data_IF_952171630830
#
_entry.id   IF_952171630830
#
_cell.length_a   1.000
_cell.length_b   1.000
_cell.length_c   1.000
_cell.angle_alpha   90.00
_cell.angle_beta   90.00
_cell.angle_gamma   90.00
#
_symmetry.space_group_name_H-M   'P 1'
#
loop_
_entity.id
_entity.type
_entity.pdbx_description
1 polymer ?
#
# COMPACT_ATOMS: atom_id res chain seq x y z
N UNK A 1 13.67 8.75 -1.48
CA UNK A 1 13.37 7.65 -1.92
C UNK A 1 12.16 7.06 -2.05
N UNK A 2 12.22 6.72 -3.84
CA UNK A 2 10.80 6.47 -4.11
C UNK A 2 11.00 4.36 -4.13
N UNK A 3 9.89 3.86 -4.77
CA UNK A 3 9.76 2.26 -4.62
C UNK A 3 8.62 2.05 -5.61
N UNK A 4 8.95 0.85 -6.63
CA UNK A 4 7.81 0.48 -7.24
C UNK A 4 7.84 -0.79 -7.27
N UNK A 5 6.20 -1.33 -7.26
CA UNK A 5 5.86 -2.81 -7.18
C UNK A 5 5.24 -3.15 -8.22
N UNK A 6 6.10 -4.05 -9.08
CA UNK A 6 4.97 -4.57 -10.21
C UNK A 6 4.26 -6.23 -9.52
N UNK A 7 3.55 -5.78 -9.54
CA UNK A 7 2.46 -7.11 -9.19
C UNK A 7 1.62 -8.27 -10.02
N UNK A 8 2.35 -9.47 -10.29
CA UNK A 8 2.09 -10.09 -11.52
C UNK A 8 0.70 -10.23 -11.29
N UNK A 9 0.21 -10.82 -10.05
CA UNK A 9 -1.20 -11.27 -10.20
C UNK A 9 -2.54 -10.50 -8.75
N UNK A 10 -3.11 -9.83 -9.42
CA UNK A 10 -3.88 -8.89 -8.60
C UNK A 10 -5.15 -8.84 -8.16
N UNK A 11 -5.61 -9.52 -6.86
CA UNK A 11 -6.61 -9.38 -6.93
C UNK A 11 -7.25 -8.13 -6.31
N UNK A 12 -8.06 -7.60 -7.16
CA UNK A 12 -8.07 -5.98 -6.76
C UNK A 12 -9.38 -5.76 -5.19
N UNK A 13 -9.88 -6.75 -4.94
CA UNK A 13 -10.82 -6.59 -4.11
C UNK A 13 -10.00 -6.82 -2.62
N UNK A 14 -9.40 -7.88 -2.24
CA UNK A 14 -9.08 -8.65 -1.14
C UNK A 14 -7.26 -8.29 -1.05
N UNK A 15 -6.89 -8.47 -2.16
CA UNK A 15 -5.37 -8.59 -2.59
C UNK A 15 -4.42 -7.05 -2.42
N UNK A 16 -5.06 -6.02 -3.44
CA UNK A 16 -4.26 -4.88 -3.58
C UNK A 16 -4.10 -3.73 -2.56
N UNK A 17 -5.01 -3.48 -1.65
CA UNK A 17 -5.20 -2.34 -0.98
C UNK A 17 -4.34 -3.02 0.21
N UNK A 18 -4.38 -3.97 0.42
CA UNK A 18 -2.76 -4.72 1.36
C UNK A 18 -1.74 -4.66 0.68
N UNK A 19 -1.59 -5.28 -0.15
CA UNK A 19 -0.37 -5.01 -0.60
C UNK A 19 0.47 -3.88 -0.85
N UNK A 20 -0.31 -2.76 -1.69
CA UNK A 20 -0.06 -1.16 -1.58
C UNK A 20 0.12 -0.88 -0.01
N UNK A 21 -0.55 -1.22 0.92
CA UNK A 21 -0.23 -0.39 2.30
C UNK A 21 1.03 -1.00 2.83
N UNK A 22 1.24 -2.21 2.25
CA UNK A 22 2.29 -2.77 2.99
C UNK A 22 3.74 -2.58 2.58
N UNK A 23 3.97 -2.55 1.25
CA UNK A 23 4.89 -1.82 0.48
C UNK A 23 5.16 -0.48 0.76
N UNK A 24 4.06 0.55 1.07
CA UNK A 24 4.44 1.41 1.16
C UNK A 24 4.72 1.78 3.09
N UNK A 25 4.36 0.84 3.73
CA UNK A 25 4.89 1.09 5.06
C UNK A 25 6.30 1.16 5.11
N UNK A 26 6.78 -0.07 4.34
CA UNK A 26 7.96 -0.45 4.13
C UNK A 26 8.89 0.74 3.39
N UNK A 27 8.49 0.90 2.35
CA UNK A 27 9.25 2.34 1.81
C UNK A 27 9.41 3.38 2.63
N UNK A 28 8.53 3.22 4.17
CA UNK A 28 8.44 4.46 4.52
C UNK A 28 9.29 3.94 5.96
N UNK A 29 9.80 2.65 6.02
CA UNK A 29 10.67 2.24 7.26
C UNK A 29 11.98 2.47 6.65
N UNK A 30 11.99 1.90 5.50
CA UNK A 30 13.70 1.89 4.93
C UNK A 30 14.29 3.39 4.79
N UNK A 31 13.09 4.33 4.48
CA UNK A 31 13.61 5.59 3.84
C UNK A 31 14.07 6.54 5.31
N UNK A 32 13.59 5.53 6.85
CA UNK A 32 13.64 6.69 8.14
C UNK A 32 14.81 5.89 8.34
N UNK A 33 14.97 4.42 8.09
CA UNK A 33 16.67 3.94 8.33
C UNK A 33 17.60 4.52 7.73
N UNK A 34 17.34 4.91 5.87
CA UNK A 34 18.66 5.53 5.54
C UNK A 34 18.61 7.08 5.49
N UNK A 35 17.85 7.89 6.42
CA UNK A 35 17.66 9.16 6.80
C UNK A 35 17.23 10.21 5.41
N UNK A 36 16.33 9.21 4.32
CA UNK A 36 15.62 9.76 3.53
C UNK A 36 14.33 10.39 3.67
N UNK A 37 13.65 11.20 2.63
CA UNK A 37 12.32 11.28 2.66
C UNK A 37 11.80 10.17 2.05
N UNK A 38 10.32 9.48 2.08
CA UNK A 38 9.80 9.00 1.30
C UNK A 38 9.10 9.92 -0.09
N UNK A 39 9.63 8.94 -1.22
CA UNK A 39 9.36 9.96 -2.55
C UNK A 39 7.57 9.04 -3.31
N UNK A 40 7.86 9.12 -4.24
CA UNK A 40 7.00 8.23 -4.82
C UNK A 40 6.80 6.58 -4.78
N UNK A 41 5.50 6.39 -4.17
CA UNK A 41 5.33 5.03 -4.81
C UNK A 41 4.21 4.30 -5.94
N UNK A 42 5.17 3.40 -7.08
CA UNK A 42 4.34 3.40 -7.99
C UNK A 42 4.16 1.90 -7.84
N UNK A 43 2.81 1.65 -8.16
CA UNK A 43 2.23 0.41 -8.36
C UNK A 43 1.83 0.36 -9.86
N UNK A 44 2.25 -0.81 -10.12
CA UNK A 44 1.96 -1.67 -11.14
C UNK A 44 1.71 -2.74 -11.28
N UNK A 45 -0.07 -3.05 -11.75
CA UNK A 45 -0.41 -4.56 -12.00
C UNK A 45 -0.25 -5.14 -13.67
N UNK A 46 0.20 -6.57 -13.48
CA UNK A 46 0.11 -7.37 -14.35
C UNK A 46 -1.44 -7.79 -14.77
N UNK A 47 -1.79 -9.02 -14.18
CA UNK A 47 -2.97 -9.66 -13.98
C UNK A 47 -4.05 -8.96 -12.74
N UNK A 48 -4.89 -8.08 -13.26
CA UNK A 48 -5.99 -7.47 -12.44
C UNK A 48 -6.78 -7.97 -13.08
N UNK A 49 -7.32 -8.74 -11.58
CA UNK A 49 -8.63 -9.27 -12.11
C UNK A 49 -9.44 -8.84 -10.19
N UNK A 50 -10.93 -9.05 -10.93
CA UNK A 50 -12.20 -8.73 -9.76
C UNK A 50 -12.97 -10.15 -9.18
N UNK A 51 -12.96 -11.21 -8.34
CA UNK A 51 -13.16 -12.22 -8.19
C UNK A 51 -15.34 -11.86 -8.67
N UNK A 52 -15.43 -12.98 -9.36
CA UNK A 52 -17.22 -12.62 -9.46
C UNK A 52 -18.46 -12.73 -8.26
N UNK A 53 -17.57 -13.49 -6.99
CA UNK A 53 -18.58 -13.60 -5.84
C UNK A 53 -17.85 -12.38 -4.83
N UNK A 54 -16.96 -11.01 -5.44
CA UNK A 54 -16.93 -10.16 -4.74
C UNK A 54 -17.63 -8.75 -5.57
N UNK A 55 -18.62 -8.57 -6.58
CA UNK A 55 -19.14 -7.58 -7.18
C UNK A 55 -20.16 -6.97 -6.43
N UNK A 56 -20.82 -7.51 -5.19
CA UNK A 56 -21.63 -6.75 -4.22
C UNK A 56 -20.27 -6.60 -3.45
N UNK A 57 -19.68 -6.20 -3.01
CA UNK A 57 -18.89 -6.29 -1.81
C UNK A 57 -18.37 -4.97 -2.26
N UNK A 58 -17.65 -5.17 -3.61
CA UNK A 58 -16.96 -3.82 -4.39
C UNK A 58 -17.79 -2.58 -4.95
N UNK A 59 -19.58 -2.94 -5.26
CA UNK A 59 -20.21 -1.56 -5.00
C UNK A 59 -20.57 -1.07 -3.60
N UNK A 60 -20.84 -1.68 -2.62
CA UNK A 60 -21.10 -1.12 -1.21
C UNK A 60 -19.80 -0.41 -0.72
N UNK A 61 -18.66 -0.99 -1.06
CA UNK A 61 -17.54 -0.54 -0.75
C UNK A 61 -17.17 1.03 -1.62
N UNK A 62 -17.46 0.89 -2.69
CA UNK A 62 -17.29 2.20 -3.68
C UNK A 62 -18.68 3.18 -3.25
N UNK A 63 -19.68 2.58 -2.37
CA UNK A 63 -20.87 3.93 -2.22
C UNK A 63 -20.33 4.42 -1.05
N UNK A 64 -19.29 4.09 -0.52
CA UNK A 64 -18.65 4.66 0.87
C UNK A 64 -17.94 5.88 0.87
N UNK A 65 -18.03 7.03 1.22
CA UNK A 65 -17.16 8.09 1.45
C UNK A 65 -15.70 7.35 2.47
N UNK A 66 -14.35 7.76 1.12
CA UNK A 66 -13.10 7.71 2.54
C UNK A 66 -12.95 8.31 3.61
N UNK A 67 -12.69 7.86 4.58
CA UNK A 67 -12.07 9.03 5.90
C UNK A 67 -10.69 9.82 5.54
N UNK A 68 -9.98 10.39 6.35
CA UNK A 68 -9.18 10.99 6.37
C UNK A 68 -7.92 9.70 6.25
N UNK A 69 -6.72 9.76 5.48
CA UNK A 69 -5.61 9.44 5.08
C UNK A 69 -5.04 8.87 6.71
N UNK A 70 -4.53 7.46 6.97
CA UNK A 70 -3.53 7.26 7.99
C UNK A 70 -2.15 7.82 8.21
N UNK A 71 -1.84 8.25 9.63
CA UNK A 71 -0.40 8.72 9.43
C UNK A 71 0.21 7.37 10.20
N UNK A 72 1.90 7.41 9.89
CA UNK A 72 2.90 6.45 10.31
C UNK A 72 3.41 7.37 10.95
N UNK A 73 3.63 6.69 12.42
CA UNK A 73 4.60 7.23 13.63
C UNK A 73 5.48 6.24 14.11
N UNK A 74 6.71 6.92 14.07
CA UNK A 74 7.99 5.95 14.32
C UNK A 74 7.99 6.51 15.45
N UNK A 75 8.21 5.38 16.56
CA UNK A 75 8.66 5.38 18.06
C UNK A 75 9.99 5.08 18.23
N UNK A 76 10.94 4.90 17.67
CA UNK A 76 12.41 4.74 17.32
C UNK A 76 13.16 5.61 16.51
N UNK A 77 14.12 5.88 17.01
CA UNK A 77 15.10 7.27 15.89
C UNK A 77 15.44 6.34 14.82
N UNK A 78 15.91 6.94 13.71
CA UNK A 78 16.34 6.08 12.40
C UNK A 78 18.11 5.75 13.21
N UNK A 79 18.47 4.19 12.32
CA UNK A 79 19.54 3.70 12.91
C UNK A 79 18.97 2.40 13.74
N UNK A 80 18.16 2.71 13.95
CA UNK A 80 17.60 1.64 15.48
C UNK A 80 16.68 0.73 14.56
N UNK A 81 17.84 -0.87 14.08
CA UNK A 81 17.37 -1.65 13.74
C UNK A 81 16.44 -2.92 14.19
N UNK A 82 15.03 -2.37 13.89
CA UNK A 82 13.75 -3.69 14.31
C UNK A 82 14.17 -3.67 15.55
#
# INVERSE_FOLDING_TARGET
MSCQLYQRSCDVFLGVPFNIASYALLTCMIAQQCELEPGEFVWTGGDVHLYLNHLEQADLQLSRSPGPLPRLVFKRRPGSLF
#
